data_IF_783438245997
#
_entry.id   IF_783438245997
#
_cell.length_a   1.000
_cell.length_b   1.000
_cell.length_c   1.000
_cell.angle_alpha   90.00
_cell.angle_beta   90.00
_cell.angle_gamma   90.00
#
_symmetry.space_group_name_H-M   'P 1'
#
loop_
_entity.id
_entity.type
_entity.pdbx_description
1 polymer ?
#
# COMPACT_ATOMS: atom_id res chain seq x y z
N UNK A 1 27.28 -6.94 -15.41
CA UNK A 1 27.87 -6.43 -14.10
C UNK A 1 27.38 -7.20 -13.40
N UNK A 2 27.92 -7.89 -12.36
CA UNK A 2 27.39 -8.14 -11.27
C UNK A 2 26.70 -7.74 -10.17
N UNK A 3 25.35 -7.76 -10.29
CA UNK A 3 24.61 -7.16 -9.32
C UNK A 3 24.83 -8.30 -7.80
N UNK A 4 24.85 -7.69 -7.02
CA UNK A 4 25.27 -8.37 -5.35
C UNK A 4 24.11 -7.80 -4.74
N UNK A 5 23.10 -8.60 -4.61
CA UNK A 5 21.60 -8.70 -3.64
C UNK A 5 22.64 -8.94 -2.18
N UNK A 6 22.38 -7.67 -1.21
CA UNK A 6 22.54 -7.92 -0.02
C UNK A 6 21.34 -8.24 0.38
N UNK A 7 20.97 -9.19 0.45
CA UNK A 7 19.75 -9.64 1.14
C UNK A 7 19.99 -9.57 2.76
N UNK A 8 19.71 -8.56 3.25
CA UNK A 8 19.10 -8.69 4.77
C UNK A 8 18.13 -9.54 5.58
N UNK A 9 18.81 -10.20 5.97
CA UNK A 9 18.46 -11.28 6.90
C UNK A 9 18.44 -10.96 8.13
N UNK A 10 17.23 -10.94 9.05
CA UNK A 10 17.44 -10.41 10.07
C UNK A 10 15.61 -10.74 10.31
N UNK A 11 14.87 -11.11 10.92
CA UNK A 11 15.38 -12.16 12.03
C UNK A 11 13.80 -13.02 12.50
N UNK A 12 13.82 -14.36 11.81
CA UNK A 12 12.95 -15.24 12.90
C UNK A 12 13.25 -16.31 13.93
N UNK A 13 11.92 -16.18 14.99
CA UNK A 13 12.01 -16.25 16.31
C UNK A 13 10.85 -15.96 16.88
N UNK A 14 10.00 -16.23 17.04
CA UNK A 14 8.79 -17.04 17.57
C UNK A 14 7.45 -17.53 17.51
N UNK A 15 7.81 -18.71 17.52
CA UNK A 15 6.63 -19.90 17.38
C UNK A 15 6.78 -20.59 18.70
N UNK A 16 5.81 -21.02 19.01
CA UNK A 16 5.30 -21.96 20.35
C UNK A 16 4.93 -20.82 21.54
N UNK A 17 3.63 -21.08 22.24
CA UNK A 17 3.29 -21.73 23.54
C UNK A 17 1.79 -20.62 22.95
N UNK A 18 0.37 -21.47 22.81
CA UNK A 18 -0.53 -21.36 23.46
C UNK A 18 -1.27 -22.90 22.84
N UNK A 19 -1.05 -23.75 23.31
CA UNK A 19 -1.80 -25.02 23.07
C UNK A 19 -1.47 -25.95 24.40
N UNK A 20 -2.09 -25.07 25.48
CA UNK A 20 -2.33 -26.08 26.84
C UNK A 20 -3.67 -25.21 27.89
N UNK A 21 -4.80 -25.62 27.71
CA UNK A 21 -5.86 -25.83 28.71
C UNK A 21 -7.02 -26.88 28.04
N UNK A 22 -7.34 -28.24 28.17
CA UNK A 22 -6.89 -28.95 29.03
C UNK A 22 -8.12 -29.02 30.18
N UNK A 23 -9.48 -29.40 29.83
CA UNK A 23 -10.03 -30.00 30.73
C UNK A 23 -10.29 -29.81 32.15
N UNK A 24 -11.51 -29.17 32.37
CA UNK A 24 -12.41 -29.00 33.70
C UNK A 24 -13.56 -29.58 33.59
N UNK A 25 -13.62 -30.70 33.43
CA UNK A 25 -15.07 -31.76 33.39
C UNK A 25 -15.37 -31.25 34.76
N UNK A 26 -16.61 -30.83 35.19
CA UNK A 26 -17.40 -30.53 36.43
C UNK A 26 -19.07 -31.41 36.09
N UNK A 27 -18.82 -32.43 36.85
CA UNK A 27 -19.73 -33.64 36.87
C UNK A 27 -20.52 -32.95 37.50
N UNK A 28 -21.79 -32.63 37.10
CA UNK A 28 -23.34 -32.51 38.04
C UNK A 28 -24.10 -33.42 37.82
N UNK A 29 -23.69 -34.98 38.34
CA UNK A 29 -24.73 -35.85 38.44
C UNK A 29 -26.22 -35.31 39.42
N UNK A 30 -27.20 -34.54 38.48
CA UNK A 30 -28.43 -34.16 39.18
C UNK A 30 -29.51 -35.03 38.17
N UNK A 31 -29.90 -36.36 39.15
CA UNK A 31 -31.10 -37.14 38.75
C UNK A 31 -32.06 -36.09 38.87
N UNK A 32 -32.81 -35.25 37.65
CA UNK A 32 -34.08 -35.07 37.79
C UNK A 32 -34.74 -36.43 36.40
N UNK A 33 -35.69 -37.11 37.04
CA UNK A 33 -36.32 -38.08 36.52
C UNK A 33 -37.57 -37.01 35.81
N UNK A 34 -37.27 -36.71 34.77
CA UNK A 34 -38.57 -35.74 33.51
C UNK A 34 -39.24 -37.22 33.50
N UNK A 35 -40.54 -37.18 33.72
CA UNK A 35 -41.59 -37.69 33.04
C UNK A 35 -41.51 -37.69 31.31
N UNK A 36 -41.80 -39.08 30.67
CA UNK A 36 -41.81 -38.85 29.36
C UNK A 36 -43.53 -38.19 28.94
N UNK A 37 -43.22 -36.78 28.36
CA UNK A 37 -44.74 -36.17 27.85
C UNK A 37 -45.51 -37.41 27.20
N UNK A 38 -46.55 -37.93 27.86
CA UNK A 38 -47.42 -38.66 26.48
C UNK A 38 -47.33 -37.94 25.07
N UNK A 39 -47.28 -38.67 24.52
CA UNK A 39 -47.63 -38.15 22.80
C UNK A 39 -48.84 -37.95 22.58
N UNK A 40 -49.35 -37.29 22.90
CA UNK A 40 -50.78 -37.01 22.47
C UNK A 40 -50.81 -36.55 21.15
N UNK A 41 -51.52 -37.39 20.43
CA UNK A 41 -51.92 -37.74 18.90
C UNK A 41 -52.37 -36.23 18.71
N UNK A 42 -51.87 -35.62 17.92
CA UNK A 42 -52.89 -34.10 17.58
C UNK A 42 -53.04 -34.08 16.55
N UNK A 43 -54.48 -33.98 16.43
CA UNK A 43 -55.41 -34.10 15.45
C UNK A 43 -55.14 -32.79 14.94
N UNK A 44 -54.59 -33.27 13.40
CA UNK A 44 -54.49 -31.81 12.49
C UNK A 44 -55.36 -31.43 12.24
N UNK A 45 -56.08 -30.24 12.39
CA UNK A 45 -57.36 -29.39 11.86
C UNK A 45 -57.31 -29.11 10.59
N UNK A 46 -58.31 -28.52 9.76
CA UNK A 46 -58.26 -28.31 8.40
C UNK A 46 -57.91 -27.10 8.06
N UNK A 47 -57.53 -26.44 9.02
CA UNK A 47 -56.40 -24.98 9.18
C UNK A 47 -55.12 -25.44 8.80
N UNK A 48 -54.26 -26.56 9.31
CA UNK A 48 -53.30 -27.18 8.33
C UNK A 48 -52.75 -27.08 7.40
N UNK A 49 -53.65 -27.38 6.35
CA UNK A 49 -53.65 -27.87 5.09
C UNK A 49 -53.69 -26.80 4.31
N UNK A 50 -54.75 -25.48 4.70
CA UNK A 50 -54.35 -24.04 4.23
C UNK A 50 -52.38 -23.40 4.33
N UNK A 51 -51.99 -23.93 5.38
CA UNK A 51 -50.86 -23.55 5.47
C UNK A 51 -49.65 -24.70 4.81
N UNK A 52 -49.88 -25.73 4.89
CA UNK A 52 -49.14 -26.34 4.20
C UNK A 52 -49.01 -26.19 2.23
N UNK A 53 -50.14 -25.63 1.60
CA UNK A 53 -50.65 -25.05 0.72
C UNK A 53 -50.06 -23.83 0.11
N UNK A 54 -50.07 -23.00 1.05
CA UNK A 54 -48.99 -21.72 0.94
C UNK A 54 -48.05 -21.42 1.31
N UNK A 55 -47.31 -22.84 2.15
CA UNK A 55 -45.82 -22.91 2.09
C UNK A 55 -44.88 -23.30 0.94
N UNK A 56 -46.12 -24.62 0.07
CA UNK A 56 -45.60 -24.85 -1.27
C UNK A 56 -45.69 -24.19 -1.79
N UNK A 57 -46.35 -23.10 -1.62
CA UNK A 57 -46.55 -21.61 -3.23
C UNK A 57 -45.70 -20.98 -3.07
N UNK A 58 -44.93 -20.76 -1.67
CA UNK A 58 -43.99 -20.00 -1.98
C UNK A 58 -42.74 -21.00 -2.14
N UNK A 59 -42.30 -22.33 -1.75
CA UNK A 59 -41.45 -22.90 -2.34
C UNK A 59 -41.31 -22.92 -3.58
N UNK A 60 -42.39 -23.45 -4.71
CA UNK A 60 -42.74 -22.52 -5.90
C UNK A 60 -42.11 -21.59 -6.16
N UNK A 61 -42.32 -20.49 -6.10
CA UNK A 61 -42.20 -19.00 -5.89
C UNK A 61 -40.69 -18.99 -6.15
N UNK A 62 -39.93 -20.02 -4.87
CA UNK A 62 -38.51 -19.42 -4.62
C UNK A 62 -37.75 -20.10 -5.68
N UNK A 63 -38.58 -21.41 -6.04
CA UNK A 63 -37.57 -22.48 -6.73
C UNK A 63 -37.57 -21.68 -8.48
N UNK A 64 -39.29 -21.10 -8.62
CA UNK A 64 -39.16 -20.61 -10.06
C UNK A 64 -38.24 -19.50 -10.09
N UNK A 65 -38.24 -18.18 -8.87
CA UNK A 65 -37.40 -17.06 -8.79
C UNK A 65 -35.90 -17.81 -8.87
N UNK A 66 -35.06 -18.69 -8.65
CA UNK A 66 -33.94 -19.13 -8.09
C UNK A 66 -33.90 -19.74 -9.84
N UNK A 67 -34.22 -20.69 -10.46
CA UNK A 67 -34.68 -21.12 -12.14
C UNK A 67 -34.38 -20.05 -12.97
N UNK A 68 -35.44 -18.95 -12.75
CA UNK A 68 -35.69 -17.72 -13.98
C UNK A 68 -34.51 -17.16 -13.32
N UNK A 69 -33.90 -17.14 -12.67
CA UNK A 69 -32.80 -16.40 -12.57
C UNK A 69 -31.05 -17.06 -12.96
N UNK A 70 -31.30 -18.23 -13.46
CA UNK A 70 -30.51 -19.28 -14.49
C UNK A 70 -29.46 -19.69 -13.43
N UNK A 71 -29.49 -19.51 -12.02
CA UNK A 71 -28.68 -19.51 -10.85
C UNK A 71 -27.45 -18.15 -11.24
N UNK A 72 -27.78 -17.47 -11.91
CA UNK A 72 -26.76 -16.19 -12.13
C UNK A 72 -26.39 -15.70 -10.46
N UNK A 73 -27.33 -16.03 -9.58
CA UNK A 73 -26.60 -15.43 -8.09
C UNK A 73 -25.94 -16.45 -7.18
N UNK A 74 -25.20 -15.60 -6.49
CA UNK A 74 -23.45 -16.65 -5.72
C UNK A 74 -24.54 -17.83 -5.08
N UNK A 75 -24.00 -19.13 -4.94
CA UNK A 75 -24.18 -20.11 -4.37
C UNK A 75 -24.70 -19.74 -2.86
N UNK A 76 -23.72 -19.03 -2.01
CA UNK A 76 -24.08 -18.53 -0.87
C UNK A 76 -25.45 -17.75 -0.41
N UNK A 77 -25.88 -17.16 -1.77
CA UNK A 77 -27.39 -16.52 -1.67
C UNK A 77 -28.69 -17.29 -2.18
N UNK A 78 -28.19 -17.63 -2.75
CA UNK A 78 -29.24 -19.15 -3.07
C UNK A 78 -29.24 -20.18 -1.68
N UNK A 79 -27.87 -20.55 -1.58
CA UNK A 79 -28.18 -21.58 0.32
C UNK A 79 -28.84 -20.61 1.08
N UNK A 80 -28.79 -19.03 1.13
CA UNK A 80 -29.59 -18.20 2.48
C UNK A 80 -31.04 -18.19 2.08
N UNK A 81 -31.23 -18.36 0.81
CA UNK A 81 -32.98 -18.33 0.44
C UNK A 81 -33.54 -19.90 0.72
N UNK A 82 -32.81 -20.78 0.39
CA UNK A 82 -33.01 -22.10 0.69
C UNK A 82 -33.19 -22.13 2.30
N UNK A 83 -32.38 -22.29 3.09
CA UNK A 83 -31.93 -22.51 4.55
C UNK A 83 -33.01 -21.32 5.06
N UNK A 84 -33.31 -20.18 4.56
CA UNK A 84 -34.63 -19.53 5.13
C UNK A 84 -35.93 -20.59 4.74
N UNK A 85 -36.37 -20.43 3.45
CA UNK A 85 -37.38 -21.78 3.18
C UNK A 85 -37.06 -22.77 4.12
N UNK A 86 -36.15 -23.59 4.68
CA UNK A 86 -36.48 -24.51 5.22
C UNK A 86 -36.39 -24.64 6.39
N UNK A 87 -35.95 -23.10 7.15
CA UNK A 87 -36.20 -23.03 8.62
C UNK A 87 -37.54 -22.11 9.06
N UNK A 88 -38.02 -21.87 7.72
CA UNK A 88 -39.65 -21.43 8.12
C UNK A 88 -40.41 -22.55 7.68
N UNK A 89 -39.92 -23.48 7.30
CA UNK A 89 -40.67 -25.10 6.84
C UNK A 89 -40.96 -26.01 8.07
N UNK A 90 -39.98 -25.56 9.10
CA UNK A 90 -39.38 -26.35 10.39
C UNK A 90 -39.82 -28.07 9.58
N UNK A 91 -38.81 -28.03 8.69
CA UNK A 91 -38.33 -29.50 7.97
C UNK A 91 -37.37 -29.83 9.32
N UNK A 92 -37.57 -30.90 9.54
CA UNK A 92 -37.10 -32.30 10.37
C UNK A 92 -35.51 -31.71 10.45
N UNK A 93 -34.92 -32.07 11.77
CA UNK A 93 -33.66 -31.30 12.13
C UNK A 93 -32.23 -32.58 11.19
N UNK A 94 -32.96 -33.38 10.39
CA UNK A 94 -31.52 -33.94 9.34
C UNK A 94 -31.77 -33.74 8.38
N UNK A 95 -32.14 -32.18 7.47
CA UNK A 95 -31.95 -31.36 6.42
C UNK A 95 -30.48 -30.38 6.56
N UNK A 96 -29.23 -31.01 7.24
CA UNK A 96 -28.24 -30.28 7.29
C UNK A 96 -27.45 -29.24 6.24
N UNK A 97 -27.38 -28.33 6.21
CA UNK A 97 -27.36 -27.43 5.90
C UNK A 97 -26.03 -27.74 4.38
N UNK A 98 -25.01 -28.47 5.01
CA UNK A 98 -23.99 -29.40 3.83
C UNK A 98 -24.47 -29.76 2.67
N UNK A 99 -25.67 -30.59 3.40
CA UNK A 99 -26.10 -31.34 1.84
C UNK A 99 -26.82 -30.71 1.10
N UNK A 100 -27.47 -29.45 1.36
CA UNK A 100 -28.42 -28.51 0.88
C UNK A 100 -27.30 -27.93 -0.22
N UNK A 101 -26.46 -27.52 0.58
CA UNK A 101 -24.91 -26.56 -0.27
C UNK A 101 -24.63 -27.73 -1.48
N UNK A 102 -24.20 -29.04 -1.05
CA UNK A 102 -23.66 -30.16 -1.92
C UNK A 102 -24.48 -30.35 -3.19
N UNK A 103 -26.05 -30.43 -2.82
CA UNK A 103 -27.15 -30.98 -3.62
C UNK A 103 -27.16 -29.27 -4.82
N UNK A 104 -26.88 -28.34 -4.30
CA UNK A 104 -27.03 -27.27 -5.43
C UNK A 104 -26.27 -26.81 -5.89
N UNK A 105 -24.88 -26.85 -5.08
CA UNK A 105 -23.71 -27.08 -6.32
C UNK A 105 -23.93 -28.25 -6.83
N UNK A 106 -23.90 -29.07 -6.89
CA UNK A 106 -24.26 -30.39 -7.67
C UNK A 106 -25.40 -30.04 -8.98
N UNK A 107 -26.54 -29.56 -8.92
CA UNK A 107 -27.48 -29.21 -9.45
C UNK A 107 -26.79 -27.69 -10.49
N UNK A 108 -26.28 -26.68 -9.82
CA UNK A 108 -25.37 -25.86 -10.92
C UNK A 108 -24.50 -26.51 -11.63
N UNK A 109 -23.58 -27.14 -10.74
CA UNK A 109 -22.59 -27.63 -11.96
C UNK A 109 -23.31 -28.73 -13.56
N UNK A 110 -24.82 -29.24 -13.40
CA UNK A 110 -25.54 -30.14 -13.97
C UNK A 110 -25.53 -29.10 -14.79
N UNK A 111 -26.38 -27.92 -14.68
CA UNK A 111 -26.35 -26.18 -15.52
C UNK A 111 -25.67 -25.85 -16.54
N UNK A 112 -24.48 -26.02 -16.16
CA UNK A 112 -23.23 -25.15 -16.68
C UNK A 112 -22.88 -25.96 -18.52
N UNK A 113 -22.82 -24.93 -18.93
CA UNK A 113 -22.45 -25.28 -20.38
C UNK A 113 -20.95 -25.82 -20.56
N UNK A 114 -20.31 -26.73 -21.74
CA UNK A 114 -19.11 -26.95 -22.10
C UNK A 114 -18.57 -25.52 -22.76
N UNK A 115 -17.27 -24.98 -21.68
CA UNK A 115 -16.66 -23.64 -22.74
C UNK A 115 -16.38 -23.97 -23.70
N UNK A 116 -16.67 -23.22 -25.24
CA UNK A 116 -16.91 -23.21 -26.51
C UNK A 116 -14.82 -23.45 -26.25
N UNK A 117 -14.33 -23.94 -27.79
CA UNK A 117 -12.79 -23.97 -28.03
C UNK A 117 -12.26 -22.56 -28.33
N UNK A 118 -13.17 -21.82 -29.29
CA UNK A 118 -13.30 -19.99 -29.42
C UNK A 118 -13.62 -19.20 -29.03
N UNK A 119 -13.16 -18.45 -28.28
CA UNK A 119 -13.66 -17.19 -27.78
C UNK A 119 -14.94 -16.43 -28.57
N UNK A 120 -15.05 -16.55 -29.76
CA UNK A 120 -16.50 -16.09 -31.14
C UNK A 120 -17.47 -16.88 -30.57
N UNK A 121 -17.39 -18.18 -30.16
CA UNK A 121 -18.59 -18.86 -30.26
C UNK A 121 -19.29 -18.73 -28.80
N UNK A 122 -18.95 -17.58 -28.02
CA UNK A 122 -19.57 -16.90 -26.56
C UNK A 122 -20.49 -16.40 -27.18
N UNK A 123 -21.54 -16.55 -26.73
CA UNK A 123 -22.73 -15.78 -26.98
C UNK A 123 -23.20 -14.42 -26.46
N UNK A 124 -23.30 -13.60 -26.92
CA UNK A 124 -23.10 -11.93 -26.99
C UNK A 124 -23.75 -11.79 -25.68
N UNK A 125 -25.05 -12.08 -25.14
CA UNK A 125 -25.54 -12.22 -23.57
C UNK A 125 -25.06 -12.74 -22.49
N UNK A 126 -23.59 -13.41 -22.99
CA UNK A 126 -22.54 -13.55 -22.11
C UNK A 126 -21.46 -13.29 -21.72
N UNK A 127 -21.10 -12.50 -23.03
CA UNK A 127 -19.98 -11.39 -23.44
C UNK A 127 -20.53 -10.56 -22.56
N UNK A 128 -21.39 -9.44 -22.68
CA UNK A 128 -21.93 -8.61 -21.69
C UNK A 128 -21.48 -8.71 -20.61
N UNK A 129 -21.77 -9.43 -19.78
CA UNK A 129 -21.79 -9.62 -18.76
C UNK A 129 -20.04 -10.02 -17.97
N UNK A 130 -19.08 -10.07 -19.15
CA UNK A 130 -18.07 -10.02 -18.70
C UNK A 130 -17.49 -8.87 -18.03
N UNK A 131 -16.17 -8.87 -17.37
CA UNK A 131 -15.95 -7.59 -16.83
C UNK A 131 -14.88 -7.11 -17.34
N UNK A 132 -14.36 -8.25 -18.46
CA UNK A 132 -13.27 -7.77 -19.54
C UNK A 132 -13.65 -8.16 -20.61
N UNK A 133 -13.41 -7.68 -22.00
CA UNK A 133 -13.02 -8.34 -23.16
C UNK A 133 -12.19 -9.63 -23.60
N UNK A 134 -12.57 -10.83 -24.06
CA UNK A 134 -12.38 -11.40 -24.73
C UNK A 134 -11.42 -11.71 -26.55
N UNK A 135 -10.80 -11.76 -26.63
CA UNK A 135 -9.37 -12.51 -26.00
C UNK A 135 -8.90 -12.21 -24.88
N UNK A 136 -8.48 -12.53 -24.27
CA UNK A 136 -7.37 -11.92 -22.79
C UNK A 136 -6.02 -11.30 -23.32
N UNK A 137 -6.45 -10.03 -22.89
CA UNK A 137 -4.76 -8.96 -23.11
C UNK A 137 -4.15 -9.13 -21.75
N UNK A 138 -4.79 -8.97 -20.74
CA UNK A 138 -4.20 -8.90 -19.33
C UNK A 138 -4.50 -9.77 -18.11
N UNK A 139 -3.41 -10.25 -18.01
CA UNK A 139 -3.19 -11.13 -16.98
C UNK A 139 -4.16 -10.38 -15.64
N UNK A 140 -4.18 -9.37 -15.34
CA UNK A 140 -4.68 -8.96 -13.95
C UNK A 140 -6.11 -9.12 -13.84
N UNK A 141 -7.18 -9.30 -15.15
CA UNK A 141 -7.97 -9.10 -15.15
C UNK A 141 -8.62 -10.66 -15.36
N UNK A 142 -8.09 -11.72 -15.50
CA UNK A 142 -8.13 -13.44 -15.35
C UNK A 142 -8.61 -13.22 -14.23
N UNK A 143 -8.33 -13.58 -13.23
CA UNK A 143 -9.32 -14.26 -12.06
C UNK A 143 -10.75 -13.92 -12.30
N UNK A 144 -10.90 -12.20 -12.07
CA UNK A 144 -11.80 -11.54 -12.48
C UNK A 144 -13.09 -12.50 -13.79
N UNK A 145 -12.78 -12.73 -14.88
CA UNK A 145 -13.03 -12.90 -16.06
C UNK A 145 -13.14 -14.48 -15.73
N UNK A 146 -12.33 -15.37 -15.36
CA UNK A 146 -12.53 -17.19 -14.90
C UNK A 146 -13.67 -17.15 -14.01
N UNK A 147 -14.04 -16.19 -12.72
CA UNK A 147 -15.09 -16.38 -12.13
C UNK A 147 -16.64 -16.00 -12.90
N UNK A 148 -16.25 -15.37 -13.53
CA UNK A 148 -17.65 -14.62 -14.59
C UNK A 148 -17.93 -16.05 -15.66
N UNK A 149 -16.68 -16.61 -16.10
CA UNK A 149 -16.96 -17.58 -17.23
C UNK A 149 -17.61 -19.03 -16.49
N UNK A 150 -16.65 -18.60 -14.74
CA UNK A 150 -17.29 -20.34 -14.72
C UNK A 150 -18.70 -20.29 -13.55
N UNK A 151 -19.14 -19.09 -13.68
CA UNK A 151 -21.06 -19.04 -13.30
C UNK A 151 -21.73 -19.62 -14.64
N UNK A 152 -21.58 -19.49 -15.55
CA UNK A 152 -21.89 -19.99 -16.87
C UNK A 152 -21.51 -21.22 -17.94
N UNK A 153 -20.29 -21.66 -17.76
CA UNK A 153 -19.46 -22.74 -18.36
C UNK A 153 -18.56 -23.41 -17.41
N UNK A 154 -18.42 -24.86 -17.61
CA UNK A 154 -17.57 -25.81 -16.92
C UNK A 154 -15.75 -26.13 -17.98
N UNK A 155 -15.24 -26.10 -17.01
CA UNK A 155 -14.00 -26.15 -17.57
C UNK A 155 -12.68 -26.27 -16.52
N UNK A 156 -11.74 -27.33 -16.69
CA UNK A 156 -11.01 -26.91 -16.05
C UNK A 156 -9.27 -26.37 -16.55
N UNK A 157 -8.97 -25.89 -17.89
CA UNK A 157 -8.06 -24.87 -17.88
C UNK A 157 -8.90 -23.95 -19.14
N UNK A 158 -8.28 -22.69 -19.55
CA UNK A 158 -8.67 -22.08 -20.60
C UNK A 158 -7.91 -22.59 -22.07
N UNK A 159 -8.77 -22.75 -23.27
CA UNK A 159 -7.93 -22.62 -23.99
C UNK A 159 -6.97 -21.88 -24.29
N UNK A 160 -5.89 -22.18 -25.28
CA UNK A 160 -4.87 -20.48 -25.40
C UNK A 160 -5.28 -19.93 -26.26
N UNK A 161 -6.44 -19.98 -27.34
CA UNK A 161 -6.99 -19.14 -28.23
C UNK A 161 -7.91 -17.90 -27.29
N UNK A 162 -8.16 -18.09 -25.88
CA UNK A 162 -8.92 -17.14 -25.13
C UNK A 162 -7.67 -16.45 -25.10
N UNK A 163 -6.54 -16.29 -25.23
CA UNK A 163 -5.23 -15.53 -24.94
C UNK A 163 -4.69 -14.62 -25.83
N UNK A 164 -4.80 -13.42 -26.02
CA UNK A 164 -4.27 -12.52 -27.40
C UNK A 164 -3.07 -12.85 -27.28
N UNK A 165 -2.14 -13.91 -28.28
CA UNK A 165 -0.85 -13.80 -28.81
C UNK A 165 0.11 -12.36 -28.75
N UNK A 166 0.71 -11.85 -27.65
CA UNK A 166 1.16 -10.73 -27.72
C UNK A 166 3.12 -10.67 -28.08
N UNK A 167 3.24 -9.59 -28.79
CA UNK A 167 4.58 -9.68 -29.60
C UNK A 167 5.46 -9.83 -27.92
N UNK A 168 6.88 -10.41 -28.58
CA UNK A 168 7.79 -10.67 -27.83
C UNK A 168 8.48 -8.75 -27.41
N UNK A 169 8.83 -8.45 -26.39
CA UNK A 169 9.24 -6.85 -26.03
C UNK A 169 10.64 -6.61 -26.57
N UNK A 170 10.61 -5.90 -27.50
CA UNK A 170 11.68 -5.20 -28.41
C UNK A 170 13.31 -5.03 -27.31
N UNK A 171 14.10 -5.30 -27.49
CA UNK A 171 15.32 -4.99 -27.09
C UNK A 171 15.45 -3.08 -26.78
N UNK A 172 15.28 -2.57 -27.98
CA UNK A 172 15.27 -1.71 -27.88
C UNK A 172 13.83 -0.49 -27.68
N UNK A 173 14.04 0.39 -26.31
CA UNK A 173 12.34 0.83 -26.09
C UNK A 173 11.76 1.56 -27.09
N UNK A 174 12.57 1.93 -28.55
CA UNK A 174 12.54 3.01 -29.38
C UNK A 174 11.37 2.36 -30.19
N UNK A 175 11.45 1.17 -30.50
CA UNK A 175 10.69 0.03 -31.31
C UNK A 175 9.06 -0.28 -30.66
N UNK A 176 9.00 0.55 -29.13
CA UNK A 176 7.69 0.20 -28.14
C UNK A 176 6.74 0.74 -29.55
N UNK A 177 5.30 0.49 -29.45
CA UNK A 177 4.07 0.85 -29.65
C UNK A 177 3.87 2.75 -29.05
N UNK A 178 3.26 3.34 -29.63
CA UNK A 178 3.45 4.84 -29.32
C UNK A 178 2.45 5.03 -28.28
N UNK A 179 2.06 4.18 -27.56
CA UNK A 179 1.19 4.59 -26.44
C UNK A 179 2.02 4.13 -25.19
N UNK A 180 2.72 3.18 -25.15
CA UNK A 180 3.85 2.96 -24.38
C UNK A 180 5.44 3.61 -24.77
N UNK A 181 5.48 3.97 -25.76
CA UNK A 181 7.08 4.61 -26.74
C UNK A 181 7.17 5.94 -25.40
N UNK A 182 6.60 6.90 -24.86
CA UNK A 182 6.23 7.91 -23.86
C UNK A 182 7.20 7.38 -22.65
N UNK A 183 7.10 6.19 -22.73
CA UNK A 183 7.20 5.87 -20.99
C UNK A 183 8.92 5.07 -20.62
N UNK A 184 9.75 5.45 -21.92
CA UNK A 184 11.08 4.39 -21.91
C UNK A 184 11.38 5.16 -22.80
N UNK A 185 12.90 5.15 -22.83
CA UNK A 185 13.83 4.84 -21.55
C UNK A 185 13.48 5.60 -20.27
N UNK A 186 13.81 5.21 -18.99
CA UNK A 186 13.43 6.13 -17.50
C UNK A 186 14.97 6.70 -17.99
N UNK A 187 14.69 7.75 -17.88
CA UNK A 187 15.51 9.04 -17.42
C UNK A 187 15.80 9.35 -16.43
N UNK A 188 14.83 10.05 -15.41
CA UNK A 188 14.93 10.24 -14.00
C UNK A 188 14.83 9.40 -13.26
N UNK A 189 15.88 9.19 -11.80
CA UNK A 189 15.40 8.33 -10.95
C UNK A 189 14.22 8.29 -10.02
N UNK A 190 13.84 9.69 -9.94
CA UNK A 190 12.09 9.72 -9.07
C UNK A 190 11.22 9.19 -10.11
N UNK A 191 11.45 8.94 -11.69
CA UNK A 191 10.13 7.95 -11.91
C UNK A 191 10.61 6.38 -11.64
N UNK A 192 11.83 6.15 -11.59
CA UNK A 192 11.63 4.28 -10.78
C UNK A 192 10.48 4.20 -10.00
N UNK A 193 10.00 5.01 -9.44
CA UNK A 193 8.54 4.37 -8.25
C UNK A 193 7.83 4.82 -9.32
N UNK A 194 7.32 4.85 -10.51
CA UNK A 194 6.69 4.25 -11.48
C UNK A 194 6.38 3.10 -11.95
N UNK A 195 8.00 2.80 -12.50
CA UNK A 195 8.70 1.37 -13.21
C UNK A 195 7.46 0.64 -13.12
N UNK A 196 6.94 0.33 -12.05
CA UNK A 196 5.35 -1.07 -11.60
C UNK A 196 4.27 -0.71 -12.79
N UNK A 197 4.32 0.34 -12.70
CA UNK A 197 2.82 0.76 -13.22
C UNK A 197 3.21 0.83 -14.46
N UNK A 198 4.91 1.54 -14.94
CA UNK A 198 4.97 1.41 -16.41
C UNK A 198 5.04 -0.28 -16.94
N UNK A 199 5.33 -1.08 -16.32
CA UNK A 199 5.50 -2.84 -16.49
C UNK A 199 4.19 -3.24 -16.56
N UNK A 200 2.86 -2.55 -15.40
CA UNK A 200 2.08 -3.05 -16.26
C UNK A 200 1.17 -2.78 -17.51
N UNK A 201 1.39 -1.53 -17.89
CA UNK A 201 1.00 -1.19 -19.30
C UNK A 201 1.55 -1.81 -20.83
N UNK A 202 3.43 -2.14 -20.18
CA UNK A 202 3.61 -2.86 -21.08
C UNK A 202 3.04 -4.29 -21.58
N UNK A 203 3.08 -5.10 -20.09
CA UNK A 203 2.15 -5.99 -20.19
C UNK A 203 0.32 -6.29 -20.99
N UNK A 204 0.48 -5.18 -21.50
CA UNK A 204 -0.98 -5.17 -22.42
C UNK A 204 -0.67 -5.28 -23.61
N UNK A 205 0.87 -5.28 -24.22
CA UNK A 205 1.36 -5.34 -25.53
C UNK A 205 2.35 -6.10 -25.51
N UNK A 206 2.85 -6.34 -25.05
CA UNK A 206 4.43 -7.68 -25.03
C UNK A 206 4.36 -8.63 -24.12
N UNK A 207 5.07 -9.78 -23.66
CA UNK A 207 5.57 -10.34 -23.41
C UNK A 207 7.07 -10.43 -23.21
N UNK A 208 7.78 -10.95 -21.93
CA UNK A 208 8.96 -10.92 -21.51
C UNK A 208 8.92 -11.77 -20.55
N UNK A 209 10.16 -11.87 -20.50
CA UNK A 209 10.40 -12.99 -19.24
C UNK A 209 11.68 -12.44 -18.52
N UNK A 210 11.46 -12.48 -17.02
CA UNK A 210 12.19 -11.64 -16.27
C UNK A 210 12.18 -10.21 -16.69
N UNK A 211 13.49 -9.18 -15.73
CA UNK A 211 13.65 -7.67 -16.02
C UNK A 211 13.81 -7.21 -17.44
N UNK A 212 13.41 -5.97 -17.25
CA UNK A 212 13.74 -5.39 -18.41
C UNK A 212 15.16 -5.13 -19.24
N UNK A 213 15.82 -5.26 -19.55
CA UNK A 213 16.65 -5.10 -20.74
C UNK A 213 17.39 -3.22 -19.83
N UNK A 214 18.58 -3.32 -19.77
CA UNK A 214 19.16 -1.99 -19.10
C UNK A 214 18.73 -0.72 -20.36
N UNK A 215 18.58 -1.01 -21.21
CA UNK A 215 18.18 -0.10 -22.41
C UNK A 215 16.90 0.39 -21.95
N UNK A 216 16.15 0.16 -21.15
CA UNK A 216 14.89 0.52 -20.84
C UNK A 216 15.24 1.18 -19.63
N UNK A 217 16.34 1.65 -19.45
CA UNK A 217 16.80 2.41 -18.52
C UNK A 217 17.69 3.74 -18.55
N UNK A 218 17.71 4.62 -18.60
CA UNK A 218 18.74 5.81 -19.54
C UNK A 218 19.82 6.34 -18.22
N UNK A 219 19.01 6.10 -16.78
CA UNK A 219 19.81 7.00 -15.41
C UNK A 219 21.13 7.44 -15.70
N UNK A 220 20.99 8.87 -14.88
CA UNK A 220 22.09 8.90 -14.65
C UNK A 220 23.05 8.40 -13.31
N UNK A 221 24.56 8.81 -13.58
CA UNK A 221 25.24 7.57 -13.07
C UNK A 221 25.08 7.71 -11.73
N UNK A 222 25.30 6.65 -10.89
CA UNK A 222 25.86 6.11 -9.43
C UNK A 222 26.23 7.79 -8.51
N UNK A 223 24.73 8.55 -7.73
CA UNK A 223 25.59 9.65 -6.95
C UNK A 223 26.51 8.57 -5.91
N UNK A 224 27.65 9.63 -5.99
CA UNK A 224 28.78 8.82 -4.57
C UNK A 224 28.43 9.40 -3.03
N UNK A 225 28.17 8.81 -2.27
CA UNK A 225 28.02 9.29 -1.09
C UNK A 225 29.13 10.41 -0.72
N UNK A 226 28.90 11.54 0.01
CA UNK A 226 29.20 12.82 0.28
C UNK A 226 30.46 12.57 1.38
N UNK A 227 31.58 12.44 0.88
CA UNK A 227 32.65 12.11 1.89
C UNK A 227 32.48 13.12 3.66
N UNK A 228 33.07 12.50 4.40
CA UNK A 228 32.59 12.84 5.63
C UNK A 228 33.87 13.78 5.93
N UNK A 229 34.72 14.35 5.35
CA UNK A 229 36.44 15.17 5.18
C UNK A 229 36.25 15.93 4.79
N UNK A 230 36.44 16.98 4.18
CA UNK A 230 36.72 17.90 3.04
C UNK A 230 37.84 17.84 2.06
N UNK A 231 38.73 17.10 2.68
CA UNK A 231 40.22 15.96 1.97
C UNK A 231 39.84 15.64 0.82
N UNK A 232 38.71 14.28 1.09
CA UNK A 232 38.28 13.36 -0.26
C UNK A 232 36.81 14.24 -0.73
N UNK A 233 36.45 15.77 -0.73
CA UNK A 233 35.81 16.17 -1.42
C UNK A 233 36.13 16.40 -3.11
N UNK A 234 35.68 16.08 -4.07
CA UNK A 234 35.91 16.71 -5.33
C UNK A 234 36.54 17.73 -5.43
N UNK A 235 37.78 18.20 -6.29
CA UNK A 235 38.09 19.21 -6.63
C UNK A 235 37.07 20.74 -6.56
N UNK A 236 36.07 20.58 -7.79
CA UNK A 236 35.12 21.42 -7.89
C UNK A 236 34.50 22.09 -6.56
N UNK A 237 34.75 21.25 -6.05
CA UNK A 237 33.79 22.13 -4.42
C UNK A 237 34.65 22.38 -3.41
N UNK A 238 35.61 21.19 -3.89
CA UNK A 238 36.98 22.01 -2.27
C UNK A 238 37.39 23.14 -2.16
N UNK A 239 37.36 24.07 -2.83
CA UNK A 239 37.44 25.06 -2.96
C UNK A 239 36.88 26.12 -2.13
N UNK A 240 35.30 25.67 -2.07
CA UNK A 240 34.34 26.86 -1.52
C UNK A 240 34.21 26.26 0.00
N UNK A 241 34.59 24.97 0.39
CA UNK A 241 34.34 24.67 1.94
C UNK A 241 35.54 24.74 2.48
N UNK A 242 35.41 25.70 3.76
CA UNK A 242 34.37 25.16 4.57
C UNK A 242 33.94 26.71 4.37
N UNK A 243 32.42 26.61 4.41
CA UNK A 243 31.85 27.80 3.88
C UNK A 243 31.58 28.81 4.92
N UNK A 244 31.40 29.90 5.09
CA UNK A 244 30.86 30.95 5.92
C UNK A 244 29.80 31.35 5.49
N UNK A 245 28.29 30.86 6.00
CA UNK A 245 26.98 31.28 5.83
C UNK A 245 26.43 32.77 5.61
N UNK A 246 27.64 33.16 6.35
CA UNK A 246 27.37 35.15 7.25
C UNK A 246 27.99 35.91 5.56
N UNK A 247 28.90 35.24 4.86
CA UNK A 247 29.50 35.73 3.89
C UNK A 247 29.72 35.13 2.23
N UNK A 248 29.49 34.02 2.25
CA UNK A 248 28.24 33.58 1.57
C UNK A 248 27.44 33.82 1.32
N UNK A 249 27.22 34.41 -0.13
CA UNK A 249 25.39 35.14 0.01
C UNK A 249 24.43 34.22 -0.75
N UNK A 250 24.87 32.43 -0.13
CA UNK A 250 24.51 31.86 -1.10
C UNK A 250 23.49 31.23 0.67
N UNK A 251 22.75 30.25 0.30
CA UNK A 251 21.77 29.92 1.48
C UNK A 251 22.10 27.95 1.44
N UNK A 252 21.43 27.65 2.52
CA UNK A 252 22.16 26.16 2.59
C UNK A 252 21.59 25.38 1.83
N UNK A 253 20.55 25.71 1.40
CA UNK A 253 19.46 24.74 -0.28
C UNK A 253 20.42 24.93 -0.94
N UNK A 254 20.88 26.71 -1.76
CA UNK A 254 21.73 26.50 -2.78
C UNK A 254 22.44 25.40 -2.78
N UNK A 255 23.77 25.14 -1.54
CA UNK A 255 24.49 24.92 -1.66
C UNK A 255 24.56 23.23 -1.27
N UNK A 256 23.22 22.93 -0.63
CA UNK A 256 23.07 21.32 -1.24
C UNK A 256 22.78 21.27 -2.15
N UNK A 257 21.96 21.86 -3.17
CA UNK A 257 21.71 21.49 -4.13
C UNK A 257 22.71 21.24 -5.42
N UNK A 258 23.75 22.57 -5.28
CA UNK A 258 25.15 22.00 -5.74
C UNK A 258 25.83 20.75 -5.21
N UNK A 259 25.98 20.63 -3.96
CA UNK A 259 26.55 18.78 -4.12
C UNK A 259 25.88 18.15 -4.36
N UNK A 260 24.38 18.10 -3.90
CA UNK A 260 23.20 16.57 -4.40
C UNK A 260 23.50 16.74 -6.32
N UNK A 261 24.08 17.24 -7.16
CA UNK A 261 24.54 17.15 -8.36
C UNK A 261 25.71 16.07 -8.53
N UNK A 262 26.65 15.54 -7.82
CA UNK A 262 27.61 14.55 -7.60
C UNK A 262 27.60 13.71 -6.26
N UNK A 263 26.91 14.49 -5.13
CA UNK A 263 27.00 13.67 -3.92
C UNK A 263 25.03 13.31 -3.97
N UNK A 264 25.22 11.59 -3.24
CA UNK A 264 23.69 11.17 -2.36
C UNK A 264 24.22 12.00 -1.05
N UNK A 265 23.50 12.39 -0.13
CA UNK A 265 23.41 12.82 1.69
C UNK A 265 21.84 13.00 1.99
N UNK A 266 22.10 12.78 3.39
CA UNK A 266 20.58 12.99 4.16
C UNK A 266 21.45 14.51 4.88
N UNK A 267 22.21 14.78 5.06
CA UNK A 267 22.62 16.21 5.82
C UNK A 267 24.20 16.14 5.50
N UNK A 268 24.88 17.87 5.28
CA UNK A 268 25.31 18.03 5.20
C UNK A 268 26.60 17.82 6.73
N UNK A 269 27.83 17.53 7.00
CA UNK A 269 28.78 17.33 7.41
C UNK A 269 29.57 18.69 8.68
N UNK A 270 29.17 19.17 9.90
CA UNK A 270 29.30 20.26 10.58
C UNK A 270 30.37 21.24 10.06
N UNK A 271 31.39 19.93 9.73
CA UNK A 271 33.06 20.70 9.67
C UNK A 271 32.98 21.45 8.15
N UNK A 272 32.00 21.24 7.07
CA UNK A 272 31.89 21.78 6.10
C UNK A 272 31.31 23.15 6.51
N UNK A 273 31.27 23.76 7.54
CA UNK A 273 30.53 25.24 7.79
C UNK A 273 32.04 25.52 8.31
N UNK A 274 31.80 26.65 8.94
CA UNK A 274 32.91 27.66 9.47
C UNK A 274 32.36 27.91 10.65
N UNK A 275 32.43 26.78 12.08
CA UNK A 275 31.90 27.12 12.86
C UNK A 275 32.19 28.32 13.53
N UNK A 276 31.00 30.01 14.20
CA UNK A 276 31.16 30.40 14.32
C UNK A 276 31.65 30.25 16.27
N UNK A 277 32.74 30.59 16.79
CA UNK A 277 33.46 30.52 17.91
C UNK A 277 32.35 30.88 19.02
N UNK A 278 31.99 30.49 19.99
CA UNK A 278 31.12 30.78 21.36
C UNK A 278 31.33 32.34 21.86
N UNK A 279 30.64 33.14 22.14
CA UNK A 279 30.93 34.20 22.33
C UNK A 279 31.70 34.08 23.89
N UNK A 280 33.20 34.92 24.24
CA UNK A 280 33.59 34.25 25.30
C UNK A 280 33.13 35.15 26.43
N UNK A 281 33.06 34.67 27.71
CA UNK A 281 32.23 35.05 28.66
C UNK A 281 32.72 36.69 29.27
N UNK A 282 34.07 36.29 28.91
CA UNK A 282 34.71 37.82 29.49
C UNK A 282 34.99 38.90 28.42
N UNK A 283 34.33 39.95 29.02
CA UNK A 283 33.88 40.92 28.14
C UNK A 283 35.11 41.27 27.37
N UNK A 284 36.33 41.68 28.15
CA UNK A 284 37.50 42.15 27.26
C UNK A 284 38.00 40.99 26.36
N UNK A 285 37.65 39.74 26.02
CA UNK A 285 38.35 38.67 24.63
C UNK A 285 36.95 39.14 23.80
N UNK A 286 36.18 39.96 23.78
CA UNK A 286 34.74 40.29 23.06
C UNK A 286 35.39 41.50 21.96
N UNK A 287 35.94 40.39 20.92
CA UNK A 287 36.26 41.27 19.72
C UNK A 287 35.19 42.21 18.51
N UNK A 288 34.81 43.26 19.14
CA UNK A 288 34.33 44.08 17.89
C UNK A 288 35.09 45.51 17.08
N UNK A 289 33.80 45.70 16.21
CA UNK A 289 34.51 47.03 15.55
C UNK A 289 34.08 48.24 16.00
N UNK A 290 32.87 48.24 16.89
CA UNK A 290 32.39 49.37 17.71
C UNK A 290 32.76 49.16 19.50
N UNK A 291 32.91 50.26 19.91
CA UNK A 291 33.39 50.34 21.05
C UNK A 291 32.19 50.19 22.67
N UNK A 292 31.60 49.17 23.09
CA UNK A 292 30.83 48.95 23.67
C UNK A 292 31.23 49.38 25.43
N UNK A 293 30.18 49.55 25.89
CA UNK A 293 30.05 50.11 27.36
C UNK A 293 29.42 49.01 28.00
N UNK A 294 30.05 48.43 29.21
CA UNK A 294 29.45 46.85 29.41
C UNK A 294 29.58 47.51 31.09
N UNK A 295 28.58 46.85 31.66
CA UNK A 295 27.40 45.93 30.89
C UNK A 295 26.42 47.28 29.82
N UNK A 296 26.07 46.47 29.15
CA UNK A 296 25.22 47.52 28.04
C UNK A 296 23.98 47.68 28.53
N UNK A 297 23.07 48.95 29.29
CA UNK A 297 22.47 49.36 29.25
C UNK A 297 21.21 49.64 28.47
N UNK A 298 21.66 50.46 27.38
CA UNK A 298 20.91 51.03 26.23
C UNK A 298 20.53 50.20 25.60
N UNK A 299 19.24 50.57 25.11
CA UNK A 299 18.19 49.28 23.88
C UNK A 299 19.02 49.43 22.84
N UNK A 300 19.06 50.73 22.10
CA UNK A 300 19.26 50.54 20.83
C UNK A 300 21.29 50.29 20.42
N UNK A 301 22.00 50.55 21.45
CA UNK A 301 23.30 49.84 21.83
C UNK A 301 23.35 48.21 21.68
N UNK A 302 22.65 47.99 22.36
CA UNK A 302 22.01 46.52 22.58
C UNK A 302 21.82 46.03 20.89
N UNK A 303 20.81 46.57 20.76
CA UNK A 303 20.75 45.89 19.53
C UNK A 303 21.73 45.73 18.29
N UNK A 304 22.71 46.97 18.07
CA UNK A 304 23.91 47.14 17.52
C UNK A 304 24.96 46.16 17.79
N UNK A 305 24.90 45.84 18.75
CA UNK A 305 26.01 45.15 19.26
C UNK A 305 25.53 43.67 19.22
N UNK A 306 24.88 42.94 19.72
CA UNK A 306 23.60 41.49 19.07
C UNK A 306 23.70 41.73 17.27
N UNK A 307 23.96 42.36 16.39
CA UNK A 307 23.71 42.37 14.92
C UNK A 307 25.27 42.46 14.74
N UNK A 308 25.86 43.17 15.22
CA UNK A 308 27.68 43.42 15.02
C UNK A 308 28.11 41.79 15.42
N UNK A 309 28.11 41.00 16.90
CA UNK A 309 28.34 39.75 17.10
C UNK A 309 27.45 38.42 16.48
N UNK A 310 26.36 39.36 16.14
CA UNK A 310 25.64 37.81 15.15
C UNK A 310 26.45 37.10 14.49
N UNK A 311 27.43 38.41 13.54
CA UNK A 311 28.43 37.72 12.53
C UNK A 311 29.29 37.05 13.15
N UNK A 312 30.15 36.92 14.03
CA UNK A 312 31.38 36.32 14.58
C UNK A 312 31.31 35.56 15.60
N UNK A 313 29.90 35.60 16.03
CA UNK A 313 29.51 34.82 17.53
C UNK A 313 28.54 33.76 17.56
N UNK A 314 29.12 32.38 17.93
CA UNK A 314 27.27 32.33 18.64
C UNK A 314 27.16 32.01 19.95
N UNK A 315 25.90 32.91 20.13
CA UNK A 315 25.08 33.07 21.60
C UNK A 315 23.65 32.68 21.52
N UNK A 316 23.41 32.65 22.85
CA UNK A 316 21.72 32.54 22.87
C UNK A 316 21.50 33.78 23.85
N UNK A 317 20.15 34.24 23.66
CA UNK A 317 19.36 35.26 24.38
C UNK A 317 18.57 34.76 25.42
N UNK A 318 18.61 35.24 26.38
CA UNK A 318 19.23 36.56 27.09
C UNK A 318 20.82 36.35 27.18
N UNK A 319 21.61 37.32 27.08
CA UNK A 319 23.11 36.85 27.07
C UNK A 319 23.18 37.68 28.53
N UNK A 320 24.95 36.75 29.17
CA UNK A 320 24.97 37.17 30.39
C UNK A 320 24.79 39.10 31.43
N UNK A 321 24.37 39.15 32.24
CA UNK A 321 24.26 39.77 32.91
C UNK A 321 25.37 41.06 32.86
N UNK A 322 26.97 40.56 32.84
CA UNK A 322 27.71 41.09 33.06
C UNK A 322 28.43 41.85 31.05
N UNK A 323 27.54 41.40 30.51
CA UNK A 323 27.37 41.88 29.20
C UNK A 323 26.09 42.62 28.62
N UNK A 324 24.98 42.60 29.35
CA UNK A 324 23.86 43.16 28.33
C UNK A 324 22.94 42.83 29.76
N UNK A 325 22.51 44.13 30.28
CA UNK A 325 21.35 44.64 31.50
C UNK A 325 20.14 44.24 30.68
N UNK A 326 20.00 45.05 29.31
CA UNK A 326 18.21 45.22 28.95
C UNK A 326 18.41 43.86 28.45
N UNK A 327 16.84 43.56 28.01
CA UNK A 327 16.36 42.90 26.90
C UNK A 327 16.03 43.08 25.69
N UNK A 328 16.94 43.46 24.49
CA UNK A 328 17.04 43.31 23.39
C UNK A 328 15.77 43.01 22.34
N UNK A 329 15.26 41.88 23.09
CA UNK A 329 13.70 41.39 22.59
C UNK A 329 12.90 42.13 22.58
N UNK A 330 11.84 42.45 21.75
CA UNK A 330 10.75 42.91 21.49
C UNK A 330 9.61 41.77 22.32
N UNK A 331 9.87 40.64 22.57
CA UNK A 331 9.66 39.25 23.61
C UNK A 331 8.36 39.80 25.01
N UNK A 332 7.48 40.37 25.03
CA UNK A 332 6.64 40.68 26.31
C UNK A 332 7.26 40.05 27.56
N UNK A 333 7.46 39.96 28.45
CA UNK A 333 7.82 39.91 29.99
C UNK A 333 6.58 38.49 30.31
N UNK A 334 7.50 37.70 30.07
CA UNK A 334 6.69 35.73 30.94
C UNK A 334 6.11 36.64 32.27
N UNK A 335 5.17 36.53 32.37
CA UNK A 335 4.90 36.65 34.06
C UNK A 335 4.75 36.29 35.23
#
# INVERSE_FOLDING_TARGET
MEIDEQNDTQSETHETEVEKRANKQMSYSGAVKKSMPQRRERKFKEIDMQWADHVIEKLVQTIQHITNSRFRKNPQEITKVLNYCIGFMKLPEGLQSETVWKTVNKAIQTTLLLLPEKPEDIPEDVRELLPSEIPIKNRSNLRSLLAALRKVYTFAQLPDEYFTELEPLPDNPWELREEVKGLFPIIDRKDLRKVYGYKQRLAEYYKWEGDLSEFYFRLPKKKIPLPLTLQELNHKYKAMFPIDLTRSNKTIKEISDMLRETYFFKFIPNDFFIQKPRLPRDVKRIITQSKYNFPIEDKEEAIRFIEEISVRYNFTIPLPSDIMTVNPTEKPELP
#
